data_IF_007862085528
#
_entry.id   IF_007862085528
#
_cell.length_a   1.000
_cell.length_b   1.000
_cell.length_c   1.000
_cell.angle_alpha   90.00
_cell.angle_beta   90.00
_cell.angle_gamma   90.00
#
_symmetry.space_group_name_H-M   'P 1'
#
loop_
_entity.id
_entity.type
_entity.pdbx_description
1 polymer ?
#
# COMPACT_ATOMS: atom_id res chain seq x y z
N UNK A 1 -9.79 9.02 -12.34
CA UNK A 1 -8.54 8.41 -11.82
C UNK A 1 -9.14 7.77 -10.29
N UNK A 2 -9.08 6.54 -9.52
CA UNK A 2 -10.25 6.57 -8.92
C UNK A 2 -9.43 6.86 -7.28
N UNK A 3 -8.29 6.33 -7.51
CA UNK A 3 -7.26 7.00 -6.32
C UNK A 3 -7.32 8.29 -5.93
N UNK A 4 -7.97 9.36 -7.08
CA UNK A 4 -7.89 10.28 -6.61
C UNK A 4 -9.47 11.10 -6.10
N UNK A 5 -10.03 10.11 -5.99
CA UNK A 5 -11.38 10.26 -5.09
C UNK A 5 -11.09 10.17 -3.25
N UNK A 6 -9.98 9.75 -3.10
CA UNK A 6 -9.12 9.27 -1.13
C UNK A 6 -7.86 10.69 -1.33
N UNK A 7 -8.12 11.23 -0.01
CA UNK A 7 -7.60 12.03 0.54
C UNK A 7 -6.24 11.60 1.05
N UNK A 8 -5.98 9.99 1.39
CA UNK A 8 -4.84 9.42 1.31
C UNK A 8 -4.98 8.26 0.92
N UNK A 9 -4.13 7.68 -0.13
CA UNK A 9 -4.30 5.96 -0.41
C UNK A 9 -3.26 5.56 -0.24
N UNK A 10 -3.41 3.85 0.35
CA UNK A 10 -2.01 3.64 0.87
C UNK A 10 -2.58 1.82 -0.04
N UNK A 11 -1.56 1.22 -0.41
CA UNK A 11 -1.17 0.28 -1.36
C UNK A 11 -0.05 -0.65 -1.32
N UNK A 12 0.09 -2.07 -0.70
CA UNK A 12 1.41 -2.60 -0.83
C UNK A 12 1.37 -3.58 -2.27
N UNK A 13 2.42 -3.23 -3.13
CA UNK A 13 2.87 -4.37 -4.05
C UNK A 13 3.61 -5.61 -3.24
N UNK A 14 3.45 -6.55 -3.56
CA UNK A 14 4.26 -7.94 -2.92
C UNK A 14 4.83 -8.76 -4.27
N UNK A 15 6.24 -9.04 -4.29
CA UNK A 15 6.87 -10.25 -4.95
C UNK A 15 6.34 -11.50 -4.10
N UNK A 16 5.70 -11.23 -4.01
CA UNK A 16 5.06 -13.17 -3.42
C UNK A 16 3.62 -13.29 -3.98
N UNK A 17 4.03 -14.70 -4.62
CA UNK A 17 2.85 -15.32 -5.22
C UNK A 17 1.21 -14.97 -4.51
N UNK A 18 0.04 -14.67 -5.09
CA UNK A 18 -0.65 -14.80 -4.03
C UNK A 18 -1.30 -15.87 -3.85
N UNK A 19 -1.15 -16.84 -4.24
CA UNK A 19 -1.27 -18.58 -3.78
C UNK A 19 -0.48 -18.44 -2.60
N UNK A 20 0.79 -18.14 -2.07
CA UNK A 20 1.63 -18.22 -1.15
C UNK A 20 0.89 -17.27 -0.11
N UNK A 21 0.59 -16.04 -0.65
CA UNK A 21 -0.47 -14.91 0.67
C UNK A 21 -1.69 -15.73 0.63
N UNK A 22 -2.37 -15.90 -0.28
CA UNK A 22 -3.56 -17.00 0.07
C UNK A 22 -3.65 -17.62 1.10
N UNK A 23 -2.37 -18.73 1.08
CA UNK A 23 -2.29 -20.04 1.85
C UNK A 23 -1.72 -19.52 3.65
N UNK A 24 -0.69 -18.45 3.39
CA UNK A 24 -0.45 -17.86 5.02
C UNK A 24 -1.70 -17.09 5.64
N UNK A 25 -2.41 -16.53 4.66
CA UNK A 25 -3.97 -16.01 5.17
C UNK A 25 -4.63 -16.56 6.13
N UNK A 26 -4.92 -17.85 5.33
CA UNK A 26 -5.89 -18.85 5.83
C UNK A 26 -5.05 -19.48 7.07
N UNK A 27 -3.71 -19.61 6.80
CA UNK A 27 -3.33 -20.35 8.07
C UNK A 27 -3.11 -19.73 9.59
N UNK A 28 -3.06 -18.29 8.83
CA UNK A 28 -3.30 -17.31 10.05
C UNK A 28 -4.62 -17.36 10.87
N UNK A 29 -5.58 -16.88 9.67
CA UNK A 29 -6.64 -16.48 10.23
C UNK A 29 -8.15 -17.37 9.90
N UNK A 30 -8.32 -18.25 9.03
CA UNK A 30 -8.66 -19.18 8.85
C UNK A 30 -9.81 -20.13 9.63
N UNK A 31 -9.17 -20.19 10.90
CA UNK A 31 -9.71 -20.76 11.62
C UNK A 31 -9.62 -19.97 13.30
N UNK A 32 -9.74 -18.29 13.16
CA UNK A 32 -9.68 -17.72 14.16
C UNK A 32 -10.83 -16.97 13.82
N UNK A 33 -11.85 -17.28 15.01
CA UNK A 33 -13.11 -16.94 15.41
C UNK A 33 -13.13 -15.20 14.93
N UNK A 34 -12.08 -14.67 15.82
CA UNK A 34 -11.81 -13.15 15.00
C UNK A 34 -11.81 -12.66 13.64
N UNK A 35 -11.83 -13.66 12.88
CA UNK A 35 -11.68 -12.91 11.68
C UNK A 35 -12.09 -13.64 10.86
N UNK A 36 -13.01 -13.24 9.66
CA UNK A 36 -13.18 -13.91 8.33
C UNK A 36 -12.60 -13.31 7.22
N UNK A 37 -12.34 -14.88 6.46
CA UNK A 37 -11.71 -14.80 5.09
C UNK A 37 -13.13 -14.67 4.19
N UNK A 38 -12.82 -13.93 2.90
CA UNK A 38 -13.79 -14.18 2.04
C UNK A 38 -13.24 -14.02 0.60
N UNK A 39 -13.87 -15.33 -0.17
CA UNK A 39 -13.55 -15.05 -1.88
C UNK A 39 -14.09 -13.95 -2.92
N UNK A 40 -13.82 -13.30 -2.76
CA UNK A 40 -15.42 -11.27 -3.10
C UNK A 40 -14.26 -10.26 -4.33
N UNK A 41 -14.50 -10.24 -5.23
CA UNK A 41 -14.13 -9.23 -6.28
C UNK A 41 -13.45 -8.25 -5.53
N UNK A 42 -12.39 -7.61 -5.66
CA UNK A 42 -11.81 -6.13 -5.17
C UNK A 42 -12.95 -5.27 -5.18
N UNK A 43 -13.17 -4.77 -4.47
CA UNK A 43 -14.19 -3.48 -4.30
C UNK A 43 -13.26 -2.24 -3.06
N UNK A 44 -13.55 -1.00 -4.09
CA UNK A 44 -13.20 0.32 -3.10
C UNK A 44 -14.02 0.82 -1.72
N UNK A 45 -14.64 0.08 -1.43
CA UNK A 45 -15.60 -0.46 -0.61
C UNK A 45 -15.12 0.05 1.29
N UNK A 46 -13.44 -0.49 0.86
CA UNK A 46 -12.74 -0.65 2.50
C UNK A 46 -13.14 1.57 3.18
N UNK A 47 -12.96 2.08 2.30
CA UNK A 47 -12.38 3.47 2.20
C UNK A 47 -13.94 4.30 2.75
N UNK A 48 -14.33 4.44 3.76
CA UNK A 48 -14.83 6.06 4.23
C UNK A 48 -13.79 6.97 3.26
N UNK A 49 -14.76 7.90 2.12
CA UNK A 49 -13.95 8.51 1.52
C UNK A 49 -12.93 9.94 2.77
N UNK A 50 -13.27 10.04 3.35
CA UNK A 50 -12.26 10.91 4.55
C UNK A 50 -11.98 9.86 5.64
N UNK A 51 -10.79 9.52 5.87
CA UNK A 51 -10.19 8.76 7.55
C UNK A 51 -11.07 9.30 8.09
N UNK A 52 -11.15 8.26 9.37
CA UNK A 52 -11.94 8.20 10.18
C UNK A 52 -10.92 8.85 11.27
N UNK A 53 -11.47 9.97 11.97
CA UNK A 53 -9.90 10.71 12.98
C UNK A 53 -10.04 10.01 13.89
N UNK A 54 -9.28 8.94 14.10
CA UNK A 54 -9.04 8.32 15.55
C UNK A 54 -10.21 7.34 15.60
N UNK A 55 -9.57 6.18 16.86
CA UNK A 55 -10.76 5.46 17.15
C UNK A 55 -10.31 4.04 16.12
N UNK A 56 -10.12 2.82 17.28
CA UNK A 56 -10.07 1.85 17.39
C UNK A 56 -11.14 1.10 16.36
N UNK A 57 -10.65 0.84 14.95
CA UNK A 57 -12.08 0.41 14.52
C UNK A 57 -11.26 -1.46 13.80
N UNK A 58 -12.37 -2.30 13.37
CA UNK A 58 -11.76 -3.83 12.56
C UNK A 58 -10.53 -3.74 11.50
N UNK A 59 -9.83 -4.07 11.46
CA UNK A 59 -8.79 -4.42 10.41
C UNK A 59 -9.81 -4.88 9.21
N UNK A 60 -9.91 -4.26 8.01
CA UNK A 60 -9.90 -5.32 6.78
C UNK A 60 -9.14 -4.57 5.71
N UNK A 61 -9.12 -5.85 5.08
CA UNK A 61 -8.18 -5.59 3.60
C UNK A 61 -8.20 -6.44 2.52
N UNK A 62 -7.92 -6.09 1.92
CA UNK A 62 -7.90 -6.73 -0.02
C UNK A 62 -6.88 -7.29 -0.08
N UNK A 63 -6.53 -8.69 -0.48
CA UNK A 63 -5.76 -9.14 -1.36
C UNK A 63 -5.94 -9.45 -2.91
N UNK A 64 -5.54 -8.86 -3.49
CA UNK A 64 -6.12 -8.98 -5.12
C UNK A 64 -4.73 -9.28 -6.54
N UNK A 65 -4.98 -9.89 -6.86
CA UNK A 65 -4.64 -9.86 -8.52
C UNK A 65 -5.05 -9.13 -9.55
N UNK A 66 -4.19 -8.20 -9.99
CA UNK A 66 -4.84 -7.57 -11.14
C UNK A 66 -5.07 -7.88 -12.24
N UNK A 67 -6.32 -7.51 -12.58
CA UNK A 67 -6.56 -8.63 -14.16
C UNK A 67 -6.02 -8.47 -15.05
N UNK A 68 -4.98 -7.22 -15.15
CA UNK A 68 -3.85 -7.35 -16.31
C UNK A 68 -2.48 -8.04 -16.02
N UNK A 69 -2.32 -8.01 -14.66
CA UNK A 69 -0.80 -8.21 -14.16
C UNK A 69 -0.88 -9.43 -13.48
N UNK A 70 -1.15 -11.15 -13.71
CA UNK A 70 -1.23 -11.80 -12.92
C UNK A 70 -0.27 -12.01 -12.26
N UNK A 71 1.41 -12.19 -12.59
CA UNK A 71 2.52 -11.93 -11.74
C UNK A 71 2.57 -11.03 -10.38
N UNK A 72 1.05 -10.07 -10.36
CA UNK A 72 1.54 -8.92 -9.00
C UNK A 72 0.27 -9.60 -7.95
N UNK A 73 0.78 -9.14 -6.46
CA UNK A 73 -0.16 -9.34 -5.72
C UNK A 73 -0.34 -7.80 -5.03
N UNK A 74 -1.08 -7.21 -4.63
CA UNK A 74 -1.62 -6.07 -4.21
C UNK A 74 -2.66 -5.87 -3.19
N UNK A 75 -2.15 -5.57 -1.91
CA UNK A 75 -3.30 -5.28 -0.90
C UNK A 75 -3.77 -3.91 -0.11
N UNK A 76 -4.79 -3.68 -0.23
CA UNK A 76 -5.42 -2.26 0.16
C UNK A 76 -6.00 -2.63 1.18
N UNK A 77 -5.71 -1.86 2.34
CA UNK A 77 -6.38 -1.75 3.55
C UNK A 77 -7.44 -0.82 3.77
N UNK A 78 -8.37 -0.84 4.96
CA UNK A 78 -9.16 0.70 5.40
C UNK A 78 -8.39 1.39 6.44
N UNK A 79 -6.86 0.81 6.17
CA UNK A 79 -5.99 1.72 7.52
C UNK A 79 -5.17 2.79 6.56
N UNK A 80 -4.92 4.18 7.21
CA UNK A 80 -4.37 4.97 6.21
C UNK A 80 -2.50 4.50 6.35
N UNK A 81 -2.06 4.24 6.95
CA UNK A 81 -0.87 3.41 6.98
C UNK A 81 -0.79 2.18 6.53
N UNK A 82 -1.61 1.33 5.70
CA UNK A 82 -1.73 0.12 4.71
C UNK A 82 -1.76 -0.74 5.55
N UNK A 83 -1.91 -1.06 6.85
CA UNK A 83 -1.65 -1.99 7.98
C UNK A 83 -0.65 -2.88 7.64
N UNK A 84 0.91 -1.82 7.87
CA UNK A 84 2.37 -1.58 8.16
C UNK A 84 2.20 -3.49 9.03
N UNK A 85 1.79 -3.54 9.93
CA UNK A 85 1.68 -4.42 10.47
C UNK A 85 1.97 -5.63 10.20
N UNK A 86 1.19 -5.77 9.49
CA UNK A 86 0.34 -7.09 8.52
C UNK A 86 1.56 -7.27 6.88
N UNK A 87 2.16 -6.16 6.67
CA UNK A 87 3.34 -6.21 5.25
C UNK A 87 4.17 -6.86 6.28
N UNK A 88 4.86 -6.41 7.17
CA UNK A 88 6.04 -6.69 7.83
C UNK A 88 5.85 -8.46 8.49
N UNK A 89 4.77 -8.98 9.53
CA UNK A 89 4.95 -10.12 9.06
C UNK A 89 4.55 -10.89 8.24
N UNK A 90 3.67 -10.72 7.11
CA UNK A 90 3.79 -11.70 6.02
C UNK A 90 4.90 -12.02 4.70
N UNK A 91 5.81 -10.56 4.73
CA UNK A 91 7.39 -10.41 4.49
C UNK A 91 8.48 -11.69 5.35
N UNK A 92 8.43 -11.40 6.43
CA UNK A 92 8.52 -11.77 7.53
C UNK A 92 8.28 -13.50 7.40
N UNK A 93 7.09 -14.03 7.50
CA UNK A 93 7.09 -15.28 7.47
C UNK A 93 7.10 -16.03 5.89
N UNK A 94 6.63 -15.48 4.94
CA UNK A 94 7.39 -16.28 3.45
C UNK A 94 8.89 -15.32 3.01
N UNK A 95 9.50 -14.71 3.73
CA UNK A 95 10.71 -14.59 3.49
C UNK A 95 10.69 -13.71 1.68
N UNK A 96 9.84 -12.47 1.80
CA UNK A 96 9.45 -11.79 0.36
C UNK A 96 9.69 -10.77 0.49
N UNK A 97 9.42 -9.71 -0.32
CA UNK A 97 9.90 -8.41 -0.66
C UNK A 97 8.39 -7.65 -1.16
N UNK A 98 8.22 -6.50 -0.50
CA UNK A 98 6.98 -5.48 -0.57
C UNK A 98 7.67 -4.15 -1.09
N UNK A 99 6.87 -4.00 -1.62
CA UNK A 99 6.89 -1.72 -1.61
C UNK A 99 5.57 -1.30 -1.54
N UNK A 100 5.52 -0.53 -0.28
CA UNK A 100 4.29 -0.01 0.30
C UNK A 100 4.47 1.74 -0.63
N UNK A 101 3.17 2.07 -0.93
CA UNK A 101 3.35 3.22 -1.47
C UNK A 101 1.98 3.91 -0.77
N UNK A 102 2.22 5.46 -0.32
CA UNK A 102 1.15 6.20 -0.08
C UNK A 102 1.16 7.28 -0.59
N UNK A 103 -0.13 7.50 -1.22
CA UNK A 103 -0.60 8.99 -1.97
C UNK A 103 -1.36 9.53 -1.52
N UNK A 104 -1.15 10.63 -1.34
CA UNK A 104 -1.73 12.19 -1.00
C UNK A 104 -2.93 12.79 -1.90
N UNK A 105 -3.76 13.18 -1.40
CA UNK A 105 -4.79 14.16 -2.37
C UNK A 105 -3.86 15.36 -2.42
N UNK A 106 -3.72 16.23 -3.73
CA UNK A 106 -3.68 17.63 -4.11
C UNK A 106 -4.32 18.46 -3.01
N UNK A 107 -3.26 19.20 -2.17
CA UNK A 107 -3.96 20.98 -1.60
C UNK A 107 -4.30 19.99 -0.08
N UNK A 108 -4.03 18.88 0.12
CA UNK A 108 -4.85 18.96 1.47
C UNK A 108 -3.75 19.61 2.82
N UNK A 109 -4.17 19.69 4.28
CA UNK A 109 -3.47 20.17 5.23
C UNK A 109 -2.33 19.16 5.59
N UNK A 110 -2.60 17.54 5.74
CA UNK A 110 -1.58 16.84 6.06
C UNK A 110 -1.05 16.03 5.04
N UNK A 111 -0.31 16.96 3.77
CA UNK A 111 -0.45 15.56 3.03
C UNK A 111 1.24 14.73 3.22
N UNK A 112 0.95 13.38 2.97
CA UNK A 112 2.23 12.82 2.62
C UNK A 112 2.36 11.79 1.75
N UNK A 113 3.02 12.23 0.60
CA UNK A 113 3.57 10.95 -0.33
C UNK A 113 4.91 10.40 0.44
N UNK A 114 4.67 8.93 -0.02
CA UNK A 114 5.76 7.80 0.44
C UNK A 114 5.70 6.78 -0.28
N UNK A 115 6.88 6.20 0.01
CA UNK A 115 6.73 4.63 -0.11
C UNK A 115 7.97 3.92 0.67
N UNK A 116 7.70 2.76 0.59
CA UNK A 116 8.84 2.18 1.74
C UNK A 116 9.31 0.51 1.19
N UNK A 117 10.24 0.32 1.40
CA UNK A 117 10.69 -1.34 1.14
C UNK A 117 10.70 -2.34 2.19
N UNK A 118 10.18 -3.17 2.45
CA UNK A 118 10.04 -4.09 3.88
C UNK A 118 10.65 -5.57 2.92
N UNK A 119 11.29 -6.84 3.42
CA UNK A 119 12.10 -7.50 3.09
C UNK A 119 12.56 -8.25 3.97
N UNK A 120 11.59 -9.79 4.37
CA UNK A 120 12.12 -10.68 5.07
C UNK A 120 11.60 -10.01 6.33
N UNK A 121 10.72 -9.24 6.86
CA UNK A 121 10.32 -8.65 8.09
C UNK A 121 11.41 -7.48 8.31
N UNK A 122 12.33 -6.59 7.61
CA UNK A 122 12.61 -5.83 7.59
C UNK A 122 12.77 -4.74 6.76
N UNK A 123 12.73 -3.11 7.07
CA UNK A 123 12.57 -2.10 6.61
C UNK A 123 14.16 -1.69 5.39
N UNK A 124 13.90 -1.75 4.47
CA UNK A 124 15.16 -1.45 3.77
C UNK A 124 15.43 -0.10 3.15
N UNK A 125 14.21 0.43 3.21
CA UNK A 125 14.30 1.72 2.34
C UNK A 125 12.94 2.65 2.83
N UNK A 126 12.97 3.36 2.83
CA UNK A 126 11.94 4.77 3.23
C UNK A 126 12.09 6.17 2.91
N UNK A 127 11.43 6.22 1.94
CA UNK A 127 11.58 7.80 1.10
C UNK A 127 10.14 8.43 1.73
N UNK A 128 9.65 9.53 2.27
CA UNK A 128 8.74 10.51 1.89
C UNK A 128 8.86 12.18 1.97
N UNK A 129 7.91 12.78 1.71
CA UNK A 129 7.53 14.13 2.20
C UNK A 129 6.22 14.37 2.81
N UNK A 130 6.25 15.26 3.89
CA UNK A 130 5.19 15.24 4.67
C UNK A 130 4.79 16.77 5.24
N UNK A 131 3.62 17.20 5.18
CA UNK A 131 3.37 18.45 5.41
C UNK A 131 2.83 18.61 7.04
N UNK A 132 3.56 18.73 8.17
CA UNK A 132 2.68 18.78 9.18
C UNK A 132 3.77 19.40 10.59
N UNK A 133 3.53 20.82 10.64
CA UNK A 133 2.84 21.72 9.83
C UNK A 133 3.32 22.40 8.66
N UNK A 134 4.86 21.86 8.53
CA UNK A 134 6.04 22.01 7.49
C UNK A 134 6.38 21.40 6.64
N UNK A 135 6.39 21.18 5.76
CA UNK A 135 7.25 20.01 4.68
C UNK A 135 8.45 19.82 5.33
N UNK A 136 8.74 18.46 5.88
CA UNK A 136 9.85 17.82 5.93
C UNK A 136 9.94 16.62 4.71
N UNK A 137 11.13 16.11 4.57
CA UNK A 137 11.70 15.27 3.66
C UNK A 137 12.41 14.24 4.06
N UNK A 138 12.34 13.19 4.37
CA UNK A 138 12.92 11.73 4.47
C UNK A 138 13.57 10.74 3.55
N UNK A 139 14.94 10.50 3.43
CA UNK A 139 15.31 9.23 2.91
C UNK A 139 16.71 8.79 3.53
N UNK A 140 16.01 7.42 3.92
CA UNK A 140 16.75 6.18 4.37
C UNK A 140 16.68 5.06 3.81
N UNK A 141 18.02 4.07 3.32
CA UNK A 141 18.75 3.03 3.46
C UNK A 141 18.79 3.37 1.31
N UNK A 142 19.22 1.95 1.21
CA UNK A 142 19.64 1.86 -0.52
C UNK A 142 18.77 1.83 -1.42
N UNK A 143 18.91 2.95 -2.88
CA UNK A 143 18.34 3.77 -4.00
C UNK A 143 17.58 2.23 -4.48
N UNK A 144 16.37 2.01 -4.51
CA UNK A 144 16.04 1.14 -5.71
C UNK A 144 15.61 1.51 -6.88
N UNK A 145 15.95 0.39 -7.85
CA UNK A 145 16.49 0.15 -9.34
C UNK A 145 15.42 1.56 -9.89
N UNK A 146 14.32 1.82 -9.52
CA UNK A 146 13.17 2.48 -9.93
C UNK A 146 13.17 4.20 -9.75
N UNK A 147 13.73 4.22 -8.37
CA UNK A 147 13.90 5.87 -7.91
C UNK A 147 14.85 6.92 -8.99
N UNK A 148 14.53 8.13 -8.94
CA UNK A 148 14.94 8.98 -9.19
C UNK A 148 16.11 10.09 -8.75
N UNK A 149 16.59 9.82 -7.61
CA UNK A 149 17.44 10.40 -6.72
C UNK A 149 18.10 11.70 -6.78
N UNK A 150 18.35 12.10 -8.09
CA UNK A 150 18.55 13.62 -8.24
C UNK A 150 17.29 14.44 -8.22
N UNK A 151 15.57 13.75 -7.92
CA UNK A 151 14.75 14.26 -7.50
C UNK A 151 14.59 14.81 -6.09
N UNK A 152 15.39 14.36 -5.58
CA UNK A 152 15.44 14.50 -3.87
C UNK A 152 16.16 15.49 -3.71
N UNK A 153 17.62 15.81 -4.65
CA UNK A 153 17.90 17.55 -4.48
C UNK A 153 17.44 18.22 -4.88
N UNK A 154 16.10 18.50 -5.32
CA UNK A 154 14.93 19.57 -5.60
C UNK A 154 15.14 20.61 -4.06
N UNK A 155 15.07 21.72 -4.48
CA UNK A 155 14.79 23.05 -4.09
C UNK A 155 13.88 22.92 -2.73
N UNK A 156 13.05 22.91 -3.42
CA UNK A 156 11.15 22.80 -3.02
C UNK A 156 11.13 21.78 -2.48
N UNK A 157 10.80 21.27 -0.91
CA UNK A 157 10.76 19.40 -0.20
C UNK A 157 9.44 19.08 -0.89
N UNK A 158 8.51 19.57 -1.45
CA UNK A 158 7.04 19.13 -1.63
C UNK A 158 7.44 18.42 -3.05
N UNK A 159 8.59 18.85 -3.71
CA UNK A 159 8.90 18.53 -5.59
C UNK A 159 9.53 17.49 -5.03
N UNK A 160 10.43 17.05 -4.20
CA UNK A 160 11.18 15.86 -3.89
C UNK A 160 10.54 14.60 -4.03
N UNK A 161 9.04 14.71 -3.59
CA UNK A 161 8.14 13.08 -3.35
C UNK A 161 6.55 13.83 -3.34
N UNK A 162 6.43 13.81 -4.81
CA UNK A 162 5.16 13.87 -4.70
C UNK A 162 4.22 13.07 -5.67
N UNK A 163 3.10 13.29 -5.89
CA UNK A 163 2.72 11.91 -5.83
C UNK A 163 2.36 11.38 -7.70
N UNK A 164 2.96 12.65 -8.18
CA UNK A 164 3.81 12.28 -9.73
C UNK A 164 4.73 11.54 -9.84
N UNK A 165 5.57 12.06 -8.72
CA UNK A 165 6.76 10.90 -8.67
C UNK A 165 6.37 9.52 -8.27
N UNK A 166 5.68 9.18 -7.41
CA UNK A 166 5.30 8.06 -6.96
C UNK A 166 4.12 7.08 -8.29
N UNK A 167 3.61 7.78 -8.98
CA UNK A 167 3.27 7.55 -10.21
C UNK A 167 4.08 6.77 -11.05
N UNK A 168 4.94 7.53 -11.32
CA UNK A 168 6.15 6.92 -11.89
C UNK A 168 6.99 5.85 -11.54
N UNK A 169 7.22 5.84 -10.23
CA UNK A 169 7.81 4.56 -9.55
C UNK A 169 6.82 3.37 -10.22
N UNK A 170 5.55 3.82 -9.76
CA UNK A 170 4.88 2.34 -10.04
C UNK A 170 4.87 2.32 -11.22
N UNK A 171 4.86 3.04 -12.07
CA UNK A 171 4.60 2.90 -13.71
C UNK A 171 6.00 1.80 -13.82
N UNK A 172 7.61 2.40 -13.45
CA UNK A 172 8.87 1.79 -13.61
C UNK A 172 8.61 0.36 -13.25
N UNK A 173 7.89 -0.11 -11.84
CA UNK A 173 7.74 -1.44 -11.18
C UNK A 173 6.67 -2.27 -11.93
N UNK A 174 6.06 -1.61 -13.54
CA UNK A 174 4.86 -2.33 -14.34
C UNK A 174 3.66 -2.00 -13.19
N UNK A 175 3.47 -1.09 -12.96
CA UNK A 175 2.30 -1.13 -11.63
C UNK A 175 1.19 -0.05 -12.65
N UNK A 176 0.47 -0.07 -13.04
CA UNK A 176 -0.15 0.95 -14.07
C UNK A 176 -1.16 1.53 -13.14
N UNK A 177 -1.35 1.89 -11.87
CA UNK A 177 -2.18 2.21 -10.78
C UNK A 177 -3.39 3.31 -11.54
N UNK A 178 -2.94 4.29 -12.61
CA UNK A 178 -3.92 5.07 -13.21
C UNK A 178 -4.80 4.79 -14.25
N UNK A 179 -4.90 3.38 -14.70
CA UNK A 179 -5.60 2.55 -15.05
C UNK A 179 -6.54 2.07 -14.19
N UNK A 180 -8.08 2.21 -14.70
CA UNK A 180 -9.23 1.93 -13.97
C UNK A 180 -9.09 0.08 -13.62
N UNK A 181 -8.32 -0.38 -15.06
CA UNK A 181 -8.96 -1.55 -15.13
C UNK A 181 -7.63 -2.55 -14.18
N UNK A 182 -5.90 -1.70 -14.20
CA UNK A 182 -5.51 -2.13 -12.86
C UNK A 182 -6.09 -2.57 -11.44
N UNK A 183 -7.25 -2.10 -10.94
CA UNK A 183 -8.03 -2.30 -9.68
C UNK A 183 -9.22 -3.28 -10.02
N UNK A 184 -9.41 -3.75 -11.05
CA UNK A 184 -9.78 -5.01 -11.07
C UNK A 184 -9.33 -6.60 -10.90
N UNK A 185 -10.09 -7.01 -10.37
CA UNK A 185 -9.61 -8.40 -9.96
C UNK A 185 -10.88 -9.47 -10.05
N UNK A 186 -10.98 -10.66 -11.09
CA UNK A 186 -11.06 -12.22 -10.19
C UNK A 186 -10.49 -12.46 -9.67
N UNK A 187 -9.63 -12.68 -9.19
CA UNK A 187 -8.91 -13.50 -8.00
C UNK A 187 -7.72 -12.36 -6.81
N UNK A 188 -9.40 -12.80 -5.66
CA UNK A 188 -8.96 -11.93 -4.64
C UNK A 188 -9.94 -12.50 -3.25
N UNK A 189 -9.04 -12.07 -2.26
CA UNK A 189 -9.61 -12.73 -0.68
C UNK A 189 -10.05 -11.27 0.08
N UNK A 190 -10.92 -11.11 0.54
CA UNK A 190 -10.89 -10.33 1.48
C UNK A 190 -10.46 -10.61 3.16
N UNK A 191 -9.93 -9.84 3.70
CA UNK A 191 -9.84 -10.19 5.32
C UNK A 191 -10.56 -9.20 6.24
N UNK A 192 -10.90 -9.39 7.05
CA UNK A 192 -11.66 -8.73 8.19
C UNK A 192 -11.82 -9.44 9.50
N UNK A 193 -11.66 -8.53 10.17
CA UNK A 193 -11.54 -9.04 11.65
C UNK A 193 -13.16 -8.48 11.94
N UNK A 194 -13.70 -9.15 12.76
CA UNK A 194 -15.31 -9.18 12.95
C UNK A 194 -15.55 -9.13 14.49
N UNK A 195 -14.50 -9.53 15.48
CA UNK A 195 -14.61 -9.48 17.46
C UNK A 195 -13.23 -8.83 17.90
N UNK A 196 -13.13 -8.01 18.87
CA UNK A 196 -11.90 -8.33 19.41
C UNK A 196 -10.75 -9.10 20.46
#
# INVERSE_FOLDING_TARGET
MRIDEFDLFTFSYFYIPFEQIAAFLQQQWGNNEKYRLQQTPFKFDLFDKSPQKGGAHFEKAYFFVPKRHRDKCIMVSNYADGLTSWVYRITEALRGKVYSFCLAKDKQADTMNAFCCIERGQNLRTVYAIKDPKWTFYSQGAEQFFEEAHLYQQKLIRKRMDKRILIAYCARLGLDITDDLFWKSEQSILVERIAW
#
